data_IF_032135066924
#
_entry.id   IF_032135066924
#
_cell.length_a   1.000
_cell.length_b   1.000
_cell.length_c   1.000
_cell.angle_alpha   90.00
_cell.angle_beta   90.00
_cell.angle_gamma   90.00
#
_symmetry.space_group_name_H-M   'P 1'
#
loop_
_entity.id
_entity.type
_entity.pdbx_description
1 polymer ?
#
# COMPACT_ATOMS: atom_id res chain seq x y z
N UNK A 1 -3.09 -23.49 6.62
CA UNK A 1 -3.13 -22.55 6.46
C UNK A 1 -3.53 -21.81 8.18
N UNK A 2 -2.93 -21.13 9.52
CA UNK A 2 -3.41 -21.55 9.98
C UNK A 2 -4.61 -19.89 10.13
N UNK A 3 -6.05 -20.20 10.59
CA UNK A 3 -7.23 -19.53 10.03
C UNK A 3 -6.44 -17.98 10.55
N UNK A 4 -6.46 -17.93 11.77
CA UNK A 4 -5.47 -16.28 12.29
C UNK A 4 -4.96 -16.06 12.11
N UNK A 5 -4.06 -16.69 10.84
CA UNK A 5 -2.79 -16.15 10.77
C UNK A 5 -3.14 -15.55 9.08
N UNK A 6 -4.55 -16.12 8.52
CA UNK A 6 -5.16 -15.41 7.23
C UNK A 6 -6.29 -14.05 7.42
N UNK A 7 -6.72 -13.63 8.81
CA UNK A 7 -7.31 -12.67 9.34
C UNK A 7 -6.51 -12.00 9.77
N UNK A 8 -5.23 -12.24 10.56
CA UNK A 8 -4.12 -11.03 10.59
C UNK A 8 -4.11 -10.72 9.56
N UNK A 9 -3.44 -11.24 8.39
CA UNK A 9 -3.09 -10.58 7.43
C UNK A 9 -4.39 -9.77 6.63
N UNK A 10 -5.35 -10.46 6.47
CA UNK A 10 -6.50 -9.35 6.24
C UNK A 10 -6.95 -7.90 6.41
N UNK A 11 -6.59 -8.40 8.15
CA UNK A 11 -6.49 -6.77 8.56
C UNK A 11 -5.34 -6.29 8.53
N UNK A 12 -4.27 -6.52 8.19
CA UNK A 12 -2.99 -5.45 8.14
C UNK A 12 -3.29 -4.91 6.37
N UNK A 13 -3.62 -5.62 5.10
CA UNK A 13 -3.73 -5.23 4.48
C UNK A 13 -5.09 -4.31 4.42
N UNK A 14 -5.78 -4.46 5.02
CA UNK A 14 -6.97 -3.36 5.45
C UNK A 14 -6.38 -1.93 5.80
N UNK A 15 -5.44 -2.28 6.57
CA UNK A 15 -4.92 -1.16 7.47
C UNK A 15 -3.90 -0.32 6.23
N UNK A 16 -3.14 -1.06 5.55
CA UNK A 16 -1.89 -0.55 4.38
C UNK A 16 -2.77 -0.07 3.51
N UNK A 17 -4.66 -0.34 2.88
CA UNK A 17 -4.92 0.08 1.88
C UNK A 17 -5.78 1.38 2.41
N UNK A 18 -6.47 1.21 3.60
CA UNK A 18 -6.60 2.97 4.54
C UNK A 18 -5.74 3.81 4.69
N UNK A 19 -4.60 3.61 4.89
CA UNK A 19 -2.68 4.41 5.33
C UNK A 19 -3.04 4.70 3.92
N UNK A 20 -2.37 4.31 2.31
CA UNK A 20 -2.13 4.60 1.10
C UNK A 20 -3.30 5.70 0.71
N UNK A 21 -4.39 4.93 0.70
CA UNK A 21 -5.90 5.84 0.17
C UNK A 21 -5.53 7.39 1.24
N UNK A 22 -5.99 6.99 2.53
CA UNK A 22 -5.96 8.40 3.19
C UNK A 22 -4.59 8.95 3.74
N UNK A 23 -3.34 8.51 3.65
CA UNK A 23 -2.17 9.83 4.33
C UNK A 23 -1.16 9.26 2.52
N UNK A 24 -1.58 9.51 1.51
CA UNK A 24 -0.99 9.63 0.14
C UNK A 24 0.09 10.19 0.31
N UNK A 25 -0.09 11.86 0.70
CA UNK A 25 0.57 13.03 0.53
C UNK A 25 1.69 13.12 1.77
N UNK A 26 1.09 12.45 3.17
CA UNK A 26 2.39 12.04 3.97
C UNK A 26 3.54 10.85 3.87
N UNK A 27 3.06 9.83 2.64
CA UNK A 27 3.81 9.00 2.32
C UNK A 27 4.77 9.49 1.43
N UNK A 28 4.02 10.30 0.14
CA UNK A 28 5.29 10.73 -0.59
C UNK A 28 6.10 12.02 -0.32
N UNK A 29 5.69 12.61 0.98
CA UNK A 29 6.72 13.58 1.40
C UNK A 29 7.75 12.59 2.78
N UNK A 30 7.28 11.94 2.98
CA UNK A 30 8.58 10.81 3.57
C UNK A 30 9.34 9.95 2.43
N UNK A 31 8.94 9.81 1.95
CA UNK A 31 9.84 9.53 -0.13
C UNK A 31 10.42 10.13 -0.03
N UNK A 32 9.77 11.33 -0.51
CA UNK A 32 10.68 12.68 -0.98
C UNK A 32 12.15 13.22 0.56
N UNK A 33 11.88 13.02 1.25
CA UNK A 33 12.86 12.85 2.57
C UNK A 33 14.08 11.56 2.77
N UNK A 34 13.22 10.71 2.33
CA UNK A 34 14.15 9.41 2.11
C UNK A 34 14.65 9.24 1.21
N UNK A 35 14.24 9.78 -0.04
CA UNK A 35 15.57 9.66 -1.26
C UNK A 35 16.72 11.20 -1.01
N UNK A 36 16.16 12.50 -0.50
CA UNK A 36 16.84 13.58 -0.13
C UNK A 36 18.27 12.82 0.91
N UNK A 37 18.22 11.80 2.13
CA UNK A 37 18.68 11.85 2.69
C UNK A 37 19.48 10.35 2.43
N UNK A 38 19.55 9.58 1.31
CA UNK A 38 20.14 8.66 0.56
C UNK A 38 21.18 9.24 -0.28
N UNK A 39 22.29 8.89 -0.27
CA UNK A 39 23.34 9.26 -1.17
C UNK A 39 23.37 8.98 -2.26
N UNK A 40 22.75 7.48 -2.38
CA UNK A 40 22.75 6.60 -3.25
C UNK A 40 21.77 7.02 -4.47
N UNK A 41 20.52 7.53 -4.93
CA UNK A 41 19.26 7.86 -4.99
C UNK A 41 19.65 9.51 -5.35
N UNK A 42 20.74 10.13 -6.35
CA UNK A 42 21.17 11.47 -6.81
C UNK A 42 20.01 12.20 -6.47
N UNK A 43 19.75 13.45 -6.10
CA UNK A 43 18.87 14.34 -6.78
C UNK A 43 18.10 14.12 -8.06
N UNK A 44 19.05 13.73 -8.58
CA UNK A 44 18.94 14.39 -10.62
C UNK A 44 18.03 12.38 -10.94
N UNK A 45 17.57 11.71 -9.68
CA UNK A 45 17.29 10.43 -10.71
C UNK A 45 15.80 10.52 -10.63
N UNK A 46 15.44 9.81 -12.05
CA UNK A 46 14.14 10.27 -12.82
C UNK A 46 12.63 9.41 -11.94
N UNK A 47 13.26 8.68 -11.04
CA UNK A 47 12.22 8.35 -9.37
C UNK A 47 12.06 9.20 -8.82
N UNK A 48 12.90 9.92 -8.28
CA UNK A 48 12.74 11.25 -7.43
C UNK A 48 11.81 12.46 -7.91
N UNK A 49 12.13 12.60 -8.89
CA UNK A 49 11.15 13.59 -9.66
C UNK A 49 9.75 12.91 -9.79
N UNK A 50 9.62 11.53 -10.32
CA UNK A 50 8.80 10.89 -10.57
C UNK A 50 7.55 11.07 -9.12
N UNK A 51 8.25 10.72 -7.80
CA UNK A 51 7.60 10.73 -6.96
C UNK A 51 7.02 12.22 -6.15
N UNK A 52 7.34 13.19 -7.05
CA UNK A 52 6.75 14.19 -6.29
C UNK A 52 5.13 14.97 -7.45
N UNK A 53 5.25 13.84 -8.79
CA UNK A 53 4.13 13.95 -9.56
C UNK A 53 2.61 13.53 -9.00
N UNK A 54 1.98 14.21 -9.71
CA UNK A 54 0.56 13.22 -9.26
C UNK A 54 0.20 12.25 -9.55
N UNK A 55 0.82 11.55 -10.47
CA UNK A 55 1.04 9.56 -11.33
C UNK A 55 1.36 9.08 -10.31
N UNK A 56 2.64 9.28 -9.02
CA UNK A 56 2.61 8.81 -8.11
C UNK A 56 1.69 9.10 -7.31
N UNK A 57 1.05 9.94 -7.16
CA UNK A 57 0.18 9.64 -5.69
C UNK A 57 -1.39 8.89 -6.45
N UNK A 58 -1.81 8.63 -7.75
CA UNK A 58 -2.61 7.92 -8.22
C UNK A 58 -2.13 6.68 -7.94
N UNK A 59 -0.95 6.03 -8.30
CA UNK A 59 -0.69 4.80 -8.31
C UNK A 59 -0.73 4.25 -6.60
N UNK A 60 -0.36 5.22 -5.89
CA UNK A 60 -0.19 4.59 -4.27
C UNK A 60 -2.20 4.43 -4.02
N UNK A 61 -2.46 5.35 -4.37
CA UNK A 61 -4.08 5.22 -4.27
C UNK A 61 -4.12 3.89 -4.99
N UNK A 62 -4.12 3.38 -6.25
CA UNK A 62 -4.25 2.77 -7.04
C UNK A 62 -4.15 0.96 -6.03
N UNK A 63 -2.31 1.09 -5.38
CA UNK A 63 -2.35 0.28 -4.51
C UNK A 63 -3.17 -0.27 -3.10
N UNK A 64 -3.73 0.93 -2.85
CA UNK A 64 -4.59 1.32 -1.96
C UNK A 64 -5.50 0.70 -2.07
N UNK A 65 -6.38 0.90 -3.17
CA UNK A 65 -7.91 0.16 -3.66
C UNK A 65 -7.44 -1.07 -3.69
N UNK A 66 -6.42 -1.94 -4.60
CA UNK A 66 -6.14 -2.90 -4.80
C UNK A 66 -5.95 -3.83 -3.38
N UNK A 67 -5.14 -3.06 -2.51
CA UNK A 67 -4.92 -4.08 -1.45
C UNK A 67 -6.44 -4.27 -0.37
N UNK A 68 -7.38 -3.22 -0.72
CA UNK A 68 -9.15 -3.45 0.29
C UNK A 68 -9.53 -4.28 -0.72
N UNK A 69 -8.92 -4.19 -2.04
CA UNK A 69 -10.32 -5.39 -2.63
C UNK A 69 -9.61 -7.18 -2.13
N UNK A 70 -8.11 -7.22 -2.61
CA UNK A 70 -7.55 -8.23 -1.82
C UNK A 70 -8.23 -9.27 -0.28
N UNK A 71 -8.37 -7.98 0.63
CA UNK A 71 -9.28 -8.01 1.72
C UNK A 71 -10.31 -8.61 1.41
N UNK A 72 -11.20 -8.10 0.52
CA UNK A 72 -12.69 -8.32 0.01
C UNK A 72 -12.21 -10.05 0.13
N UNK A 73 -11.28 -10.60 -1.20
CA UNK A 73 -11.24 -11.63 -1.87
C UNK A 73 -10.81 -12.52 -0.78
N UNK A 74 -9.57 -12.45 0.23
CA UNK A 74 -9.55 -13.14 1.42
C UNK A 74 -10.79 -13.51 2.50
N UNK A 75 -11.08 -12.29 2.85
CA UNK A 75 -12.71 -12.21 3.85
C UNK A 75 -13.84 -13.08 3.05
N UNK A 76 -13.60 -13.22 1.65
CA UNK A 76 -14.57 -14.65 1.35
C UNK A 76 -14.64 -15.27 1.02
N UNK A 77 -12.85 -15.68 0.45
CA UNK A 77 -12.07 -17.14 0.70
C UNK A 77 -12.91 -17.71 2.06
N UNK A 78 -12.69 -17.03 3.16
CA UNK A 78 -12.43 -17.46 4.80
C UNK A 78 -14.23 -17.76 4.62
N UNK A 79 -14.84 -17.43 4.13
CA UNK A 79 -15.97 -16.93 4.09
C UNK A 79 -16.95 -18.54 3.77
N UNK A 80 -16.56 -18.60 2.61
CA UNK A 80 -16.72 -19.94 1.67
C UNK A 80 -16.18 -21.01 2.31
N UNK A 81 -14.84 -21.16 2.77
CA UNK A 81 -14.25 -22.48 3.51
C UNK A 81 -14.59 -22.70 4.84
N UNK A 82 -15.61 -21.94 5.12
CA UNK A 82 -16.02 -21.86 6.45
C UNK A 82 -17.54 -22.54 6.35
N UNK A 83 -18.19 -22.77 5.21
CA UNK A 83 -19.61 -23.37 5.05
C UNK A 83 -19.59 -24.34 4.27
N UNK A 84 -18.46 -24.90 3.84
CA UNK A 84 -17.90 -26.27 3.23
C UNK A 84 -16.97 -27.52 4.18
#
# INVERSE_FOLDING_TARGET
MNTFITILMAILFLLAGISCLNRTKEIQRWLIQFFETSPVIARDHPLARWTQQTSFIMLVKLIGVLSIINFIMLAYVITVSSVL
#
